data_IF_075800348321
#
_entry.id   IF_075800348321
#
_cell.length_a   1.000
_cell.length_b   1.000
_cell.length_c   1.000
_cell.angle_alpha   90.00
_cell.angle_beta   90.00
_cell.angle_gamma   90.00
#
_symmetry.space_group_name_H-M   'P 1'
#
loop_
_entity.id
_entity.type
_entity.pdbx_description
1 polymer ?
#
# COMPACT_ATOMS: atom_id res chain seq x y z
N UNK A 1 9.64 -29.50 -0.33
CA UNK A 1 10.13 -29.32 0.89
C UNK A 1 11.11 -28.40 1.72
N UNK A 2 10.68 -27.47 2.54
CA UNK A 2 10.84 -25.78 2.32
C UNK A 2 11.28 -25.86 4.32
N UNK A 3 11.70 -27.19 4.47
CA UNK A 3 12.01 -27.20 6.45
C UNK A 3 13.28 -26.30 7.03
N UNK A 4 12.53 -25.24 7.52
CA UNK A 4 13.57 -25.16 8.58
C UNK A 4 13.85 -26.51 9.44
N UNK A 5 15.14 -26.36 9.85
CA UNK A 5 15.37 -27.98 9.95
C UNK A 5 15.19 -27.60 11.95
N UNK A 6 15.69 -26.61 12.16
CA UNK A 6 15.69 -25.66 13.14
C UNK A 6 15.48 -24.41 13.46
N UNK A 7 14.68 -24.09 14.84
CA UNK A 7 14.92 -23.04 15.01
C UNK A 7 15.18 -22.31 16.70
N UNK A 8 15.87 -21.27 16.30
CA UNK A 8 16.98 -21.24 17.91
C UNK A 8 16.56 -19.58 17.98
N UNK A 9 15.76 -19.18 19.24
CA UNK A 9 16.11 -18.18 19.55
C UNK A 9 16.30 -17.81 21.24
N UNK A 10 16.55 -16.48 21.35
CA UNK A 10 17.04 -16.31 22.77
C UNK A 10 15.58 -15.20 23.42
N UNK A 11 15.59 -15.52 24.54
CA UNK A 11 14.17 -14.97 25.14
C UNK A 11 14.76 -14.34 26.80
N UNK A 12 15.22 -13.14 26.78
CA UNK A 12 15.58 -13.33 28.37
C UNK A 12 16.98 -13.68 27.82
N UNK A 13 17.38 -14.73 29.52
CA UNK A 13 17.97 -15.84 29.98
C UNK A 13 18.21 -17.21 28.85
N UNK A 14 16.81 -17.06 28.69
CA UNK A 14 16.58 -18.73 27.83
C UNK A 14 16.82 -18.75 26.38
N UNK A 15 17.29 -19.61 25.84
CA UNK A 15 17.45 -20.12 24.59
C UNK A 15 15.92 -21.28 24.25
N UNK A 16 15.22 -20.81 23.63
CA UNK A 16 13.87 -21.69 22.93
C UNK A 16 14.55 -22.35 21.57
N UNK A 17 14.58 -24.02 21.79
CA UNK A 17 14.91 -24.23 20.59
C UNK A 17 13.65 -24.84 20.03
N UNK A 18 13.21 -25.04 18.90
CA UNK A 18 12.06 -25.32 18.17
C UNK A 18 13.00 -26.78 17.28
N UNK A 19 12.81 -27.90 17.30
CA UNK A 19 13.23 -29.20 16.14
C UNK A 19 11.68 -30.03 15.75
N UNK A 20 12.23 -30.93 14.85
CA UNK A 20 11.00 -31.82 14.38
C UNK A 20 10.18 -32.51 15.23
N UNK A 21 11.11 -32.97 16.36
CA UNK A 21 10.51 -33.83 17.06
C UNK A 21 10.12 -33.23 18.59
N UNK A 22 10.86 -32.40 19.13
CA UNK A 22 10.55 -31.42 20.80
C UNK A 22 10.80 -29.88 20.40
N UNK A 23 10.35 -29.50 21.16
CA UNK A 23 10.39 -28.08 21.62
C UNK A 23 11.43 -28.01 23.29
N UNK A 24 12.70 -27.62 23.20
CA UNK A 24 13.17 -27.54 24.03
C UNK A 24 13.40 -26.09 25.00
N UNK A 25 13.78 -25.77 25.83
CA UNK A 25 14.18 -24.90 26.62
C UNK A 25 14.85 -25.06 27.31
N UNK A 26 16.52 -23.99 26.64
CA UNK A 26 17.86 -24.27 27.58
C UNK A 26 17.84 -22.75 28.73
N UNK A 27 18.64 -22.95 30.14
CA UNK A 27 18.79 -21.60 30.69
C UNK A 27 20.61 -21.74 29.93
N UNK A 28 21.33 -20.52 29.77
CA UNK A 28 22.49 -20.04 29.47
C UNK A 28 23.71 -20.80 29.94
N UNK A 29 23.46 -21.73 30.62
CA UNK A 29 24.50 -22.63 32.31
C UNK A 29 24.28 -23.64 31.64
N UNK A 30 23.41 -24.25 31.88
CA UNK A 30 23.11 -25.97 31.67
C UNK A 30 22.93 -26.31 29.69
N UNK A 31 23.52 -27.28 29.66
CA UNK A 31 23.36 -27.73 28.26
C UNK A 31 22.34 -28.99 28.62
N UNK A 32 21.62 -29.11 29.94
CA UNK A 32 20.34 -29.66 29.99
C UNK A 32 18.87 -29.19 30.04
N UNK A 33 17.91 -29.35 29.35
CA UNK A 33 17.07 -28.11 28.93
C UNK A 33 16.13 -28.23 30.00
N UNK A 34 15.85 -27.11 30.58
CA UNK A 34 15.14 -26.83 31.75
C UNK A 34 13.62 -27.15 31.58
N UNK A 35 12.95 -27.07 30.20
CA UNK A 35 12.03 -27.42 29.91
C UNK A 35 11.58 -28.61 28.56
N UNK A 36 10.97 -29.51 27.98
CA UNK A 36 11.12 -30.30 26.79
C UNK A 36 9.93 -30.72 26.53
N UNK A 37 8.81 -30.71 25.66
CA UNK A 37 7.92 -31.01 25.03
C UNK A 37 8.00 -32.14 24.02
N UNK A 38 7.62 -33.04 23.80
CA UNK A 38 7.23 -33.88 22.34
C UNK A 38 5.82 -33.50 21.75
N UNK A 39 6.01 -33.59 20.46
CA UNK A 39 4.88 -33.06 19.90
C UNK A 39 4.37 -33.75 18.43
N UNK A 40 5.63 -34.85 18.02
CA UNK A 40 5.21 -35.60 17.57
C UNK A 40 4.39 -35.07 15.62
N UNK A 41 4.79 -33.97 15.67
CA UNK A 41 4.40 -33.71 14.36
C UNK A 41 5.48 -34.20 13.03
N UNK A 42 6.47 -34.69 13.02
CA UNK A 42 7.32 -34.98 12.20
C UNK A 42 7.96 -33.64 11.34
N UNK A 43 8.22 -32.73 11.54
CA UNK A 43 8.42 -31.92 11.36
C UNK A 43 8.73 -30.35 12.26
N UNK A 44 9.21 -29.14 12.20
CA UNK A 44 9.86 -28.24 12.66
C UNK A 44 8.60 -27.08 12.72
N UNK A 45 7.49 -26.82 13.43
CA UNK A 45 6.31 -25.97 13.66
C UNK A 45 6.91 -24.60 13.44
N UNK A 46 7.85 -24.26 12.53
CA UNK A 46 8.36 -22.91 12.39
C UNK A 46 8.38 -22.84 10.54
N UNK A 47 8.19 -21.89 10.10
CA UNK A 47 8.30 -21.70 8.77
C UNK A 47 8.59 -20.03 8.73
N UNK A 48 9.39 -19.52 7.35
CA UNK A 48 9.70 -18.32 6.81
C UNK A 48 8.62 -17.74 6.24
N UNK A 49 7.86 -16.35 6.55
CA UNK A 49 6.86 -16.10 5.84
C UNK A 49 7.11 -15.99 4.31
N UNK A 50 8.11 -15.37 3.69
CA UNK A 50 8.24 -15.66 2.42
C UNK A 50 8.33 -17.11 1.99
N UNK A 51 7.57 -17.46 0.71
CA UNK A 51 7.95 -18.83 0.43
C UNK A 51 9.29 -18.89 -0.66
N UNK A 52 9.26 -17.37 -1.59
CA UNK A 52 9.96 -17.16 -2.83
C UNK A 52 11.34 -17.31 -2.56
N UNK A 53 12.46 -17.97 -3.05
CA UNK A 53 13.80 -18.62 -2.56
C UNK A 53 14.12 -17.34 -3.49
N UNK A 54 15.39 -16.69 -2.82
CA UNK A 54 16.72 -15.94 -3.59
C UNK A 54 17.08 -16.36 -4.38
N UNK A 55 18.07 -17.26 -3.99
CA UNK A 55 18.71 -18.03 -5.34
C UNK A 55 18.45 -19.93 -4.81
N UNK A 56 18.30 -20.29 -5.93
CA UNK A 56 17.94 -22.09 -5.92
C UNK A 56 18.71 -22.31 -4.50
N UNK A 57 20.02 -22.10 -4.52
CA UNK A 57 21.09 -22.89 -3.62
C UNK A 57 20.33 -22.42 -1.94
N UNK A 58 20.18 -21.40 -1.94
CA UNK A 58 20.28 -20.80 -0.55
C UNK A 58 18.40 -21.31 -0.38
N UNK A 59 18.65 -21.83 0.82
CA UNK A 59 16.93 -22.25 1.21
C UNK A 59 16.57 -20.94 2.08
N UNK A 60 17.73 -20.59 2.94
CA UNK A 60 17.36 -19.35 4.16
C UNK A 60 16.87 -18.23 3.68
N UNK A 61 17.46 -17.45 2.42
CA UNK A 61 17.30 -16.33 2.05
C UNK A 61 16.04 -16.21 0.58
N UNK A 62 15.18 -15.53 1.34
CA UNK A 62 13.66 -15.16 0.91
C UNK A 62 13.47 -13.59 -0.23
N UNK A 63 12.70 -13.84 -1.02
CA UNK A 63 12.63 -13.03 -1.97
C UNK A 63 11.50 -11.96 -1.29
N UNK A 64 11.51 -11.10 -0.89
CA UNK A 64 10.71 -9.91 -0.58
C UNK A 64 10.27 -8.82 -1.97
N UNK A 65 9.44 -8.47 -1.62
CA UNK A 65 8.86 -7.00 -2.68
C UNK A 65 9.68 -6.13 -2.83
N UNK A 66 10.92 -5.60 -1.70
CA UNK A 66 11.23 -4.65 -1.82
C UNK A 66 12.92 -5.81 -2.52
N UNK A 67 12.77 -6.82 -1.94
CA UNK A 67 14.60 -7.62 -2.53
C UNK A 67 14.70 -6.75 -4.10
N UNK A 68 13.98 -6.74 -5.52
CA UNK A 68 14.11 -6.31 -6.64
C UNK A 68 14.71 -4.92 -6.66
N UNK A 69 14.67 -4.45 -5.68
CA UNK A 69 14.93 -2.18 -5.62
C UNK A 69 15.96 -2.19 -4.68
N UNK A 70 16.63 -3.44 -4.16
CA UNK A 70 17.54 -3.23 -2.95
C UNK A 70 18.95 -2.29 -3.75
N UNK A 71 19.14 -2.47 -4.94
CA UNK A 71 19.96 -1.34 -5.83
C UNK A 71 19.92 -0.04 -6.15
N UNK A 72 18.59 -0.27 -6.79
CA UNK A 72 17.99 1.38 -6.15
C UNK A 72 17.94 1.85 -5.08
N UNK A 73 17.62 1.44 -4.16
CA UNK A 73 17.63 2.08 -2.26
C UNK A 73 18.91 2.35 -2.07
N UNK A 74 19.85 1.47 -2.33
CA UNK A 74 21.69 2.14 -2.18
C UNK A 74 21.84 3.77 -3.45
N UNK A 75 21.57 3.75 -4.28
CA UNK A 75 21.24 4.23 -5.54
C UNK A 75 21.40 5.92 -4.59
N UNK A 76 19.37 5.72 -3.98
CA UNK A 76 18.70 6.69 -3.81
C UNK A 76 19.47 7.17 -2.14
N UNK A 77 19.81 6.35 -1.95
CA UNK A 77 20.68 6.55 -0.25
C UNK A 77 21.72 7.85 -0.50
N UNK A 78 23.29 7.41 -2.23
CA UNK A 78 23.91 7.98 -2.85
C UNK A 78 22.95 9.21 -3.12
N UNK A 79 22.19 9.35 -3.85
CA UNK A 79 21.95 10.87 -4.14
C UNK A 79 21.47 11.54 -3.04
N UNK A 80 20.70 11.14 -1.83
CA UNK A 80 20.68 11.84 -1.00
C UNK A 80 21.48 12.51 -0.15
N UNK A 81 22.87 11.45 -0.32
CA UNK A 81 24.13 12.17 0.66
C UNK A 81 24.80 13.38 -0.21
N UNK A 82 24.51 12.81 -1.60
CA UNK A 82 25.42 13.44 -2.40
C UNK A 82 24.21 15.44 -2.48
N UNK A 83 23.31 15.10 -2.17
CA UNK A 83 22.54 16.11 -2.43
C UNK A 83 22.95 17.08 -0.87
N UNK A 84 23.40 16.48 0.38
CA UNK A 84 23.41 17.06 1.57
C UNK A 84 24.66 17.42 1.25
N UNK A 85 25.85 16.59 0.88
CA UNK A 85 27.18 17.36 0.54
C UNK A 85 27.26 18.88 -0.18
N UNK A 86 26.43 18.69 -1.54
CA UNK A 86 26.25 19.86 -2.34
C UNK A 86 25.47 20.56 -1.65
N UNK A 87 24.06 20.94 -0.84
CA UNK A 87 23.40 21.58 -0.39
C UNK A 87 24.66 22.66 1.04
N UNK A 88 25.57 21.46 1.48
CA UNK A 88 26.51 22.49 2.10
C UNK A 88 28.00 23.17 1.59
N UNK A 89 28.16 22.83 0.60
CA UNK A 89 28.97 23.08 -0.37
C UNK A 89 28.54 24.60 -1.01
N UNK A 90 27.10 24.56 -1.11
CA UNK A 90 26.50 25.51 -2.11
C UNK A 90 26.55 27.11 -0.96
N UNK A 91 26.12 26.24 0.54
CA UNK A 91 26.10 27.27 1.26
C UNK A 91 26.90 28.22 2.04
N UNK A 92 28.16 27.60 1.72
CA UNK A 92 29.43 28.16 1.89
C UNK A 92 30.25 28.45 0.82
N UNK A 93 30.26 29.64 0.64
CA UNK A 93 31.27 30.26 -0.66
C UNK A 93 32.01 30.30 -0.45
N UNK A 94 32.88 30.07 -1.57
CA UNK A 94 34.58 29.70 -1.84
C UNK A 94 35.32 31.02 -2.35
N UNK A 95 36.06 31.56 -1.05
CA UNK A 95 36.91 32.64 -1.84
C UNK A 95 37.75 32.62 -2.87
N UNK A 96 38.84 33.09 -3.69
CA UNK A 96 40.23 32.90 -4.26
C UNK A 96 40.42 34.68 -4.26
N UNK A 97 41.73 34.84 -3.39
CA UNK A 97 42.46 36.10 -3.43
C UNK A 97 43.65 35.60 -4.00
N UNK A 98 44.28 36.80 -4.42
CA UNK A 98 45.79 36.69 -4.63
C UNK A 98 46.54 36.58 -3.34
N UNK A 99 47.68 35.56 -3.54
CA UNK A 99 48.95 35.12 -2.63
C UNK A 99 49.72 36.48 -2.58
N UNK A 100 49.33 37.11 -1.17
CA UNK A 100 49.93 38.25 -0.85
C UNK A 100 51.55 38.06 -0.22
N UNK A 101 52.51 38.57 -1.45
CA UNK A 101 54.05 38.67 -1.03
C UNK A 101 54.03 39.23 0.57
N UNK A 102 54.82 37.88 1.71
CA UNK A 102 54.84 38.00 2.86
C UNK A 102 56.06 39.68 3.29
N UNK A 103 56.22 40.58 1.79
CA UNK A 103 57.44 41.25 2.14
C UNK A 103 56.96 42.79 2.81
N UNK A 104 55.91 42.47 3.64
CA UNK A 104 55.65 43.91 4.78
C UNK A 104 57.69 44.34 5.67
N UNK A 105 57.78 45.12 4.61
CA UNK A 105 59.26 45.91 5.20
C UNK A 105 58.19 47.40 6.36
N UNK A 106 58.09 46.93 7.97
CA UNK A 106 57.43 48.36 8.62
C UNK A 106 58.98 49.72 8.19
N UNK A 107 58.57 50.93 7.69
CA UNK A 107 59.31 52.03 7.59
C UNK A 107 59.80 52.39 8.62
N UNK A 108 60.09 51.93 10.30
CA UNK A 108 60.31 52.55 11.09
C UNK A 108 60.80 51.23 11.45
N UNK A 109 61.48 50.28 11.50
CA UNK A 109 62.33 49.58 11.87
C UNK A 109 63.67 50.23 11.44
N UNK A 110 64.64 50.79 11.90
CA UNK A 110 65.65 51.09 12.19
C UNK A 110 66.55 49.42 12.52
N UNK A 111 67.77 49.10 11.39
CA UNK A 111 69.06 48.54 11.45
C UNK A 111 68.58 47.33 12.33
N UNK A 112 68.32 46.25 13.14
CA UNK A 112 68.65 45.19 13.39
C UNK A 112 69.03 43.95 12.31
N UNK A 113 70.51 43.94 11.98
CA UNK A 113 71.14 43.23 11.05
C UNK A 113 71.41 41.62 11.63
N UNK A 114 70.40 41.16 12.31
CA UNK A 114 70.10 39.65 12.94
C UNK A 114 68.99 39.16 12.40
N UNK A 115 68.47 39.29 11.73
CA UNK A 115 67.14 38.52 10.60
C UNK A 115 67.90 37.69 9.76
N UNK A 116 68.08 36.42 10.38
CA UNK A 116 68.46 34.99 9.54
C UNK A 116 66.98 34.83 8.51
N UNK A 117 67.18 34.22 7.46
CA UNK A 117 66.59 33.91 6.16
C UNK A 117 65.00 33.65 6.76
N UNK A 118 63.69 34.28 6.18
CA UNK A 118 62.48 33.69 7.09
C UNK A 118 62.35 32.12 6.05
N UNK A 119 62.03 31.16 7.19
CA UNK A 119 62.39 29.78 6.36
C UNK A 119 61.15 29.83 5.88
N UNK A 120 60.62 29.44 4.71
CA UNK A 120 59.48 29.25 4.26
C UNK A 120 58.71 28.40 4.69
N UNK A 121 58.06 28.15 5.59
CA UNK A 121 57.18 26.80 6.05
C UNK A 121 56.70 26.09 4.61
N UNK A 122 56.90 25.10 4.76
CA UNK A 122 56.04 24.73 3.40
C UNK A 122 54.55 24.35 3.65
N UNK A 123 54.20 24.94 2.37
CA UNK A 123 53.05 25.11 2.46
C UNK A 123 52.08 23.44 2.65
N UNK A 124 51.51 22.98 4.31
CA UNK A 124 50.51 21.91 4.00
C UNK A 124 49.51 21.82 3.04
N UNK A 125 48.78 21.16 2.37
CA UNK A 125 47.93 20.81 1.89
C UNK A 125 46.45 20.60 2.60
N UNK A 126 46.27 22.49 2.73
CA UNK A 126 45.04 22.21 3.92
C UNK A 126 44.02 21.48 3.24
N UNK A 127 42.94 21.15 3.32
CA UNK A 127 41.96 19.88 3.09
C UNK A 127 41.01 21.06 2.68
N UNK A 128 40.19 21.27 1.10
CA UNK A 128 39.38 22.41 0.88
C UNK A 128 38.49 21.34 1.34
N UNK A 129 37.70 22.40 2.34
CA UNK A 129 36.47 22.27 2.50
C UNK A 129 35.15 23.20 1.71
N UNK A 130 33.76 23.30 2.26
CA UNK A 130 33.61 24.19 2.01
C UNK A 130 33.83 25.62 2.77
N UNK A 131 33.63 26.77 2.48
CA UNK A 131 33.83 27.96 2.75
C UNK A 131 35.54 28.41 2.98
N UNK A 132 35.93 27.26 2.06
CA UNK A 132 38.08 27.41 2.35
C UNK A 132 38.51 28.98 1.22
N UNK A 133 39.24 30.05 2.31
CA UNK A 133 39.72 30.58 0.74
C UNK A 133 41.12 30.12 0.60
N UNK A 134 40.80 30.13 -0.83
CA UNK A 134 42.19 29.50 -1.63
C UNK A 134 43.36 30.54 -2.30
N UNK A 135 44.10 30.83 -2.36
CA UNK A 135 45.37 31.55 -3.01
C UNK A 135 45.85 31.24 -4.21
N UNK A 136 45.98 32.31 -5.31
CA UNK A 136 46.38 31.87 -7.03
C UNK A 136 47.70 33.06 -6.75
N UNK A 137 48.37 32.54 -7.32
CA UNK A 137 49.77 33.24 -7.59
C UNK A 137 49.62 34.39 -8.89
N UNK A 138 50.26 35.63 -8.54
CA UNK A 138 50.28 36.55 -8.63
C UNK A 138 50.91 36.51 -10.67
N UNK A 139 50.20 36.77 -10.80
CA UNK A 139 50.77 36.79 -12.67
C UNK A 139 52.00 37.84 -12.62
N UNK A 140 53.51 37.32 -13.29
CA UNK A 140 54.54 38.12 -13.06
C UNK A 140 55.09 38.44 -14.45
N UNK A 141 54.58 38.73 -15.31
CA UNK A 141 55.19 39.43 -16.57
C UNK A 141 53.47 40.29 -17.34
N UNK A 142 54.58 41.12 -18.16
CA UNK A 142 53.00 41.32 -19.54
C UNK A 142 52.23 40.31 -20.56
N UNK A 143 52.73 39.45 -20.59
CA UNK A 143 52.73 38.52 -21.57
C UNK A 143 51.58 37.01 -20.82
N UNK A 144 51.59 37.14 -19.52
CA UNK A 144 50.37 36.28 -18.35
C UNK A 144 49.32 37.10 -18.18
N UNK A 145 49.70 38.43 -18.65
CA UNK A 145 48.12 39.02 -18.91
C UNK A 145 46.80 38.71 -19.63
N UNK A 146 47.10 37.81 -20.72
CA UNK A 146 46.48 37.47 -21.69
C UNK A 146 45.23 36.14 -20.75
N UNK A 147 45.61 35.70 -19.64
CA UNK A 147 45.41 34.64 -18.78
C UNK A 147 44.62 35.64 -17.12
N UNK A 148 44.06 36.90 -17.48
CA UNK A 148 43.71 37.21 -16.36
C UNK A 148 42.16 36.01 -15.79
N UNK A 149 42.96 34.94 -14.63
CA UNK A 149 42.11 34.38 -13.90
C UNK A 149 41.58 35.70 -12.65
N UNK A 150 40.36 36.28 -12.93
CA UNK A 150 39.64 37.48 -12.14
C UNK A 150 40.07 36.74 -10.68
N UNK A 151 41.19 37.42 -9.64
CA UNK A 151 41.22 37.58 -8.31
C UNK A 151 39.97 37.75 -7.73
N UNK A 152 39.00 37.37 -6.73
CA UNK A 152 38.07 37.78 -6.29
C UNK A 152 36.76 36.77 -7.31
N UNK A 153 37.12 35.68 -7.53
CA UNK A 153 36.03 35.07 -8.46
C UNK A 153 35.20 34.59 -6.99
N UNK A 154 33.70 34.97 -6.79
CA UNK A 154 32.94 34.09 -5.85
C UNK A 154 32.58 33.28 -6.57
N UNK A 155 33.13 31.69 -6.00
CA UNK A 155 32.20 30.62 -6.88
C UNK A 155 30.78 30.24 -6.41
N UNK A 156 30.02 30.75 -7.14
CA UNK A 156 28.40 30.72 -7.28
C UNK A 156 28.44 29.25 -6.97
N UNK A 157 27.12 29.08 -6.42
CA UNK A 157 26.34 27.61 -6.05
C UNK A 157 26.50 27.17 -7.03
N UNK A 158 26.21 25.54 -7.68
CA UNK A 158 26.12 25.21 -9.12
C UNK A 158 24.59 24.74 -8.98
N UNK A 159 23.68 25.77 -8.69
CA UNK A 159 21.80 25.42 -9.01
C UNK A 159 21.78 23.91 -9.62
N UNK A 160 22.39 24.40 -11.15
CA UNK A 160 21.73 23.04 -12.14
C UNK A 160 22.13 22.15 -11.53
N UNK A 161 23.15 21.54 -11.26
CA UNK A 161 23.87 19.80 -10.98
C UNK A 161 22.94 20.01 -9.65
N UNK A 162 22.64 20.94 -8.16
CA UNK A 162 21.88 20.74 -7.66
C UNK A 162 20.32 20.30 -7.72
N UNK A 163 19.77 21.14 -8.82
CA UNK A 163 18.32 20.61 -9.13
C UNK A 163 18.09 19.45 -10.18
N UNK A 164 19.20 18.82 -10.37
CA UNK A 164 19.31 17.62 -11.09
C UNK A 164 19.44 16.46 -10.25
N UNK A 165 20.07 16.50 -8.88
CA UNK A 165 20.08 15.79 -7.66
C UNK A 165 18.76 15.39 -7.05
N UNK A 166 18.28 16.98 -7.24
CA UNK A 166 16.99 16.46 -6.36
C UNK A 166 15.62 16.04 -7.49
N UNK A 167 15.74 16.30 -8.90
CA UNK A 167 15.04 15.84 -10.05
C UNK A 167 15.27 14.61 -10.34
N UNK A 168 16.42 13.88 -9.78
CA UNK A 168 16.95 12.56 -10.09
C UNK A 168 16.41 11.66 -8.59
N UNK A 169 16.24 12.32 -7.82
CA UNK A 169 15.97 11.62 -6.35
C UNK A 169 14.42 11.74 -6.16
N UNK A 170 13.37 12.15 -6.55
CA UNK A 170 12.22 12.41 -7.11
C UNK A 170 11.98 10.91 -7.80
N UNK A 171 12.83 11.15 -8.80
CA UNK A 171 12.49 9.84 -9.80
C UNK A 171 12.50 8.81 -9.55
N UNK A 172 13.71 8.37 -8.82
CA UNK A 172 14.28 7.25 -8.06
C UNK A 172 13.39 6.91 -6.80
N UNK A 173 12.99 7.56 -6.04
CA UNK A 173 11.89 7.72 -5.20
C UNK A 173 10.50 7.30 -5.52
N UNK A 174 9.90 7.98 -6.63
CA UNK A 174 8.84 7.18 -7.61
C UNK A 174 8.84 6.10 -7.97
N UNK A 175 10.08 6.01 -8.88
CA UNK A 175 10.40 4.15 -9.27
C UNK A 175 10.52 3.56 -8.51
N UNK A 176 11.19 3.35 -7.45
CA UNK A 176 10.91 2.61 -6.61
C UNK A 176 9.34 2.13 -5.68
N UNK A 177 8.91 3.47 -5.29
CA UNK A 177 7.81 3.28 -4.62
C UNK A 177 6.22 2.77 -5.89
N UNK A 178 6.48 2.93 -7.19
CA UNK A 178 5.58 2.69 -7.87
C UNK A 178 6.21 0.78 -8.38
N UNK A 179 7.43 0.24 -8.24
CA UNK A 179 7.68 -0.78 -8.33
C UNK A 179 7.35 -1.83 -7.17
N UNK A 180 7.22 -1.29 -5.58
CA UNK A 180 7.33 -2.24 -4.84
C UNK A 180 5.50 -2.02 -4.77
N UNK A 181 4.89 -0.90 -5.01
CA UNK A 181 3.49 -0.40 -3.75
C UNK A 181 2.61 -0.72 -5.61
N UNK A 182 2.76 -0.33 -6.70
CA UNK A 182 2.11 -0.41 -7.80
C UNK A 182 1.92 1.26 -8.20
N UNK A 183 1.33 1.76 -9.03
CA UNK A 183 1.09 2.91 -9.85
C UNK A 183 -0.11 3.79 -9.01
N UNK A 184 0.11 4.58 -8.43
CA UNK A 184 -0.86 5.13 -7.61
C UNK A 184 -1.54 6.28 -8.91
N UNK A 185 -2.66 6.66 -8.82
CA UNK A 185 -3.79 7.33 -9.22
C UNK A 185 -3.31 9.32 -9.67
N UNK A 186 -3.08 9.32 -8.09
CA UNK A 186 -2.20 10.83 -7.49
C UNK A 186 -1.22 11.44 -8.75
N UNK A 187 -0.59 10.91 -9.25
CA UNK A 187 0.86 11.88 -9.99
C UNK A 187 0.45 11.73 -11.28
N UNK A 188 -1.17 11.42 -11.57
CA UNK A 188 -1.17 11.61 -13.02
C UNK A 188 -2.29 12.43 -13.27
N UNK A 189 -2.38 13.65 -13.16
CA UNK A 189 -3.68 14.89 -13.61
C UNK A 189 -3.15 15.36 -14.31
N UNK A 190 -3.84 15.58 -15.55
CA UNK A 190 -4.19 16.20 -16.34
C UNK A 190 -4.63 16.31 -17.84
N UNK A 191 -4.50 15.06 -18.23
CA UNK A 191 -5.19 14.63 -18.99
C UNK A 191 -6.24 13.32 -19.42
N UNK A 192 -7.73 13.28 -20.17
CA UNK A 192 -8.47 12.15 -20.23
C UNK A 192 -8.08 11.06 -20.24
N UNK A 193 -7.09 9.79 -19.68
CA UNK A 193 -7.25 8.79 -19.72
C UNK A 193 -8.05 8.07 -20.17
N UNK A 194 -7.68 7.25 -21.16
CA UNK A 194 -8.51 5.92 -22.08
C UNK A 194 -8.74 4.99 -20.96
N UNK A 195 -9.84 4.50 -20.08
CA UNK A 195 -10.17 3.67 -19.67
C UNK A 195 -9.17 2.25 -19.44
N UNK A 196 -8.36 1.65 -20.39
CA UNK A 196 -7.49 0.59 -20.46
C UNK A 196 -6.46 1.23 -20.42
N UNK A 197 -5.94 2.23 -19.44
CA UNK A 197 -4.56 2.61 -19.02
C UNK A 197 -5.26 2.64 -17.70
N UNK A 198 -6.38 2.92 -17.04
CA UNK A 198 -6.53 2.83 -15.52
C UNK A 198 -6.81 1.41 -15.45
N UNK A 199 -7.26 0.78 -15.97
CA UNK A 199 -7.12 -0.97 -16.09
C UNK A 199 -6.13 -1.38 -16.39
N UNK A 200 -5.15 -0.68 -16.29
CA UNK A 200 -3.60 -1.63 -16.67
C UNK A 200 -2.95 -1.63 -15.28
N UNK A 201 -2.95 -0.12 -15.20
CA UNK A 201 -3.09 0.33 -13.28
C UNK A 201 -2.72 -0.65 -12.09
N UNK A 202 -5.07 -0.83 -11.98
CA UNK A 202 -5.22 -1.96 -11.16
C UNK A 202 -4.69 -3.21 -11.06
N UNK A 203 -4.60 -3.55 -12.46
CA UNK A 203 -4.02 -4.95 -12.78
C UNK A 203 -2.81 -5.20 -11.95
N UNK A 204 -1.77 -3.91 -12.18
CA UNK A 204 -0.31 -4.12 -11.61
C UNK A 204 -0.71 -3.99 -10.26
N UNK A 205 -1.26 -3.37 -9.43
CA UNK A 205 -1.59 -3.33 -8.20
C UNK A 205 -2.10 -4.63 -7.61
N UNK A 206 -3.03 -5.57 -7.87
CA UNK A 206 -3.70 -6.18 -7.98
C UNK A 206 -2.61 -7.39 -7.69
N UNK A 207 -1.89 -7.79 -9.17
CA UNK A 207 -0.77 -8.27 -8.77
C UNK A 207 -0.03 -8.46 -7.82
N UNK A 208 0.93 -7.28 -6.83
CA UNK A 208 1.40 -7.08 -5.66
C UNK A 208 0.52 -7.76 -4.86
N UNK A 209 -0.45 -7.68 -4.80
CA UNK A 209 -1.14 -7.86 -3.58
C UNK A 209 -1.80 -9.29 -3.65
N UNK A 210 -1.71 -9.89 -5.07
CA UNK A 210 -1.53 -11.39 -4.62
C UNK A 210 -0.46 -12.08 -4.58
N UNK A 211 0.70 -11.47 -5.08
CA UNK A 211 1.60 -12.17 -4.06
C UNK A 211 2.44 -12.31 -2.66
N UNK A 212 1.50 -10.82 -2.10
CA UNK A 212 1.57 -10.97 -0.49
C UNK A 212 0.66 -11.98 -0.42
N UNK A 213 -1.23 -11.58 -0.20
CA UNK A 213 -1.54 -12.77 -0.17
C UNK A 213 -1.86 -13.96 -0.03
N UNK A 214 -1.33 -14.46 -1.40
CA UNK A 214 -0.54 -15.90 -1.26
C UNK A 214 0.05 -16.72 0.00
N UNK A 215 1.50 -15.43 -0.10
CA UNK A 215 2.11 -15.74 1.74
C UNK A 215 1.46 -16.09 2.65
N UNK A 216 0.45 -14.95 2.94
CA UNK A 216 -0.26 -14.79 3.89
C UNK A 216 -1.36 -15.99 4.27
N UNK A 217 -2.13 -16.25 3.21
CA UNK A 217 -2.87 -17.67 3.43
C UNK A 217 -1.95 -18.89 3.42
N UNK A 218 -0.91 -19.24 2.88
CA UNK A 218 0.25 -20.26 3.41
C UNK A 218 0.53 -20.52 4.63
N UNK A 219 1.19 -18.76 5.20
CA UNK A 219 1.53 -19.46 6.48
C UNK A 219 0.23 -19.32 7.51
N UNK A 220 -1.24 -18.89 7.62
CA UNK A 220 -1.76 -18.90 7.91
C UNK A 220 -2.64 -20.74 7.97
N UNK A 221 -2.43 -21.02 6.81
CA UNK A 221 -2.67 -22.54 6.49
C UNK A 221 -2.25 -23.36 7.10
N UNK A 222 -0.65 -22.93 7.11
CA UNK A 222 0.19 -23.86 8.14
C UNK A 222 -0.26 -23.68 9.35
N UNK A 223 -0.15 -22.80 10.17
CA UNK A 223 -0.36 -22.13 11.32
C UNK A 223 -1.60 -23.04 11.97
N UNK A 224 -3.02 -22.80 11.33
CA UNK A 224 -4.05 -23.51 11.55
C UNK A 224 -4.04 -24.94 11.55
N UNK A 225 -3.31 -25.60 10.33
CA UNK A 225 -3.48 -27.10 10.41
C UNK A 225 -2.14 -27.35 11.18
N UNK A 226 -1.42 -26.61 11.60
CA UNK A 226 -0.38 -27.39 13.39
C UNK A 226 -0.97 -27.10 14.55
N UNK A 227 -1.78 -26.02 14.47
CA UNK A 227 -2.48 -26.06 15.48
C UNK A 227 -3.98 -27.43 15.93
N UNK A 228 -4.35 -27.42 14.54
CA UNK A 228 -5.67 -28.26 14.54
C UNK A 228 -4.81 -29.82 14.98
N UNK A 229 -3.83 -30.25 14.05
CA UNK A 229 -2.95 -31.12 14.50
C UNK A 229 -2.63 -31.77 16.26
N UNK A 230 -1.82 -30.41 16.26
CA UNK A 230 -1.85 -30.68 17.84
C UNK A 230 -3.19 -30.93 18.95
N UNK A 231 -4.05 -30.38 18.15
CA UNK A 231 -5.38 -30.32 19.10
C UNK A 231 -6.12 -31.54 18.79
N UNK A 232 -6.27 -31.78 17.35
CA UNK A 232 -6.95 -33.15 16.94
C UNK A 232 -6.33 -34.70 16.30
N UNK A 233 -5.34 -34.56 16.50
CA UNK A 233 -4.53 -36.00 15.98
C UNK A 233 -4.77 -36.12 14.74
N UNK A 234 -5.28 -37.32 14.61
CA UNK A 234 -5.68 -38.04 13.44
C UNK A 234 -7.27 -37.45 12.99
N UNK A 235 -7.64 -37.13 13.95
CA UNK A 235 -9.48 -36.36 13.36
C UNK A 235 -8.87 -35.35 12.27
N UNK A 236 -7.62 -34.71 12.33
CA UNK A 236 -7.38 -33.77 11.30
C UNK A 236 -7.43 -33.77 9.87
N UNK A 237 -8.59 -33.38 8.98
CA UNK A 237 -8.69 -33.84 7.70
C UNK A 237 -7.69 -33.43 7.11
N UNK A 238 -7.81 -31.62 7.06
CA UNK A 238 -7.43 -30.44 6.46
C UNK A 238 -7.79 -29.23 6.86
N UNK A 239 -7.28 -27.90 6.68
CA UNK A 239 -7.64 -26.57 6.71
C UNK A 239 -7.45 -26.06 4.81
N UNK A 240 -8.16 -25.30 4.89
CA UNK A 240 -7.91 -24.21 3.22
C UNK A 240 -8.46 -22.85 4.03
N UNK A 241 -7.86 -22.13 3.51
CA UNK A 241 -7.58 -20.17 3.84
C UNK A 241 -7.64 -19.93 2.86
N UNK A 242 -8.37 -19.14 2.51
CA UNK A 242 -8.90 -18.51 1.29
C UNK A 242 -9.44 -16.85 1.62
N UNK A 243 -8.26 -15.70 1.38
CA UNK A 243 -8.21 -14.16 1.59
C UNK A 243 -9.24 -13.42 0.44
N UNK A 244 -9.81 -14.02 -0.46
CA UNK A 244 -10.34 -13.99 -1.44
C UNK A 244 -9.94 -12.89 -2.72
N UNK A 245 -10.04 -12.40 -3.60
CA UNK A 245 -9.35 -11.88 -5.09
C UNK A 245 -10.07 -10.19 -4.90
N UNK A 246 -10.70 -10.17 -4.22
CA UNK A 246 -11.35 -7.99 -4.43
C UNK A 246 -11.16 -7.46 -3.41
N UNK A 247 -10.46 -6.77 -4.22
CA UNK A 247 -9.52 -5.59 -2.85
C UNK A 247 -10.18 -4.53 -3.57
N UNK A 248 -10.18 -3.55 -2.13
CA UNK A 248 -10.89 -2.08 -2.23
C UNK A 248 -9.92 -1.44 -3.15
N UNK A 249 -9.54 -1.34 -4.45
CA UNK A 249 -8.78 -0.54 -5.15
C UNK A 249 -9.54 0.66 -6.23
N UNK A 250 -10.91 -0.03 -6.22
CA UNK A 250 -11.19 1.37 -7.34
C UNK A 250 -12.42 2.41 -6.15
N UNK A 251 -12.08 3.49 -6.52
CA UNK A 251 -13.47 4.23 -6.00
C UNK A 251 -14.83 3.58 -6.66
N UNK A 252 -15.67 4.62 -6.26
CA UNK A 252 -17.11 4.23 -6.11
C UNK A 252 -17.78 4.63 -7.47
N UNK A 253 -16.88 6.14 -7.71
CA UNK A 253 -17.25 6.89 -8.93
C UNK A 253 -16.97 5.51 -10.23
N UNK A 254 -15.65 5.00 -10.19
CA UNK A 254 -15.15 4.13 -11.38
C UNK A 254 -16.37 3.07 -11.16
N UNK A 255 -16.27 2.60 -10.30
CA UNK A 255 -17.48 1.30 -9.63
C UNK A 255 -18.91 1.83 -10.73
N UNK A 256 -19.19 2.84 -10.73
CA UNK A 256 -20.68 3.11 -11.09
C UNK A 256 -20.21 3.23 -12.57
N UNK A 257 -19.02 3.83 -13.02
CA UNK A 257 -18.63 3.71 -14.44
C UNK A 257 -18.61 2.55 -14.94
N UNK A 258 -17.93 1.14 -14.28
CA UNK A 258 -18.30 0.11 -14.94
C UNK A 258 -19.85 -1.11 -14.63
N UNK A 259 -20.66 -0.09 -13.84
CA UNK A 259 -21.81 -1.15 -13.84
C UNK A 259 -22.61 -0.29 -14.60
N UNK A 260 -22.35 1.33 -15.19
CA UNK A 260 -23.22 1.30 -16.45
C UNK A 260 -22.50 1.05 -17.65
N UNK A 261 -21.48 0.75 -17.79
CA UNK A 261 -20.98 0.29 -19.16
C UNK A 261 -21.47 -1.83 -19.21
N UNK A 262 -21.22 -1.83 -18.26
CA UNK A 262 -21.69 -3.43 -18.11
C UNK A 262 -23.12 -3.71 -18.64
N UNK A 263 -23.99 -2.62 -17.95
CA UNK A 263 -25.46 -2.47 -18.32
C UNK A 263 -25.65 -2.53 -19.97
N UNK A 264 -24.67 -0.98 -20.62
CA UNK A 264 -24.97 -1.12 -21.39
C UNK A 264 -24.96 -1.60 -22.72
N UNK A 265 -23.68 -2.94 -22.17
CA UNK A 265 -23.47 -3.99 -22.85
C UNK A 265 -24.30 -5.32 -22.42
N UNK A 266 -25.31 -5.10 -22.05
CA UNK A 266 -26.19 -6.22 -22.02
C UNK A 266 -25.45 -7.20 -20.61
N UNK A 267 -24.64 -6.96 -19.73
CA UNK A 267 -23.79 -8.17 -19.08
C UNK A 267 -25.22 -8.92 -18.41
N UNK A 268 -24.46 -10.41 -17.87
CA UNK A 268 -25.66 -11.23 -17.19
C UNK A 268 -25.88 -10.38 -15.63
N UNK A 269 -26.67 -11.05 -14.93
CA UNK A 269 -27.08 -10.41 -13.97
C UNK A 269 -26.10 -10.71 -12.61
N UNK A 270 -25.91 -11.85 -13.05
CA UNK A 270 -24.57 -12.06 -11.76
C UNK A 270 -23.50 -11.11 -11.73
N UNK A 271 -22.92 -10.36 -13.15
CA UNK A 271 -21.72 -9.71 -13.06
C UNK A 271 -22.30 -8.41 -12.44
N UNK A 272 -23.65 -7.88 -12.71
CA UNK A 272 -24.75 -6.75 -13.01
C UNK A 272 -24.57 -6.55 -10.86
N UNK A 273 -25.01 -7.65 -10.48
CA UNK A 273 -24.83 -7.91 -9.01
C UNK A 273 -22.96 -7.94 -8.11
N UNK A 274 -22.63 -8.53 -8.57
CA UNK A 274 -20.75 -8.79 -8.54
C UNK A 274 -20.40 -7.44 -8.17
N UNK A 275 -20.73 -6.44 -9.51
CA UNK A 275 -20.14 -4.90 -9.57
C UNK A 275 -21.06 -4.27 -8.53
N UNK A 276 -22.15 -3.96 -8.14
CA UNK A 276 -23.26 -3.79 -7.13
C UNK A 276 -22.56 -4.26 -5.81
N UNK A 277 -22.76 -5.41 -5.48
CA UNK A 277 -21.98 -5.84 -4.22
C UNK A 277 -20.55 -5.29 -3.34
N UNK A 278 -19.58 -4.83 -5.08
CA UNK A 278 -18.46 -3.86 -4.66
C UNK A 278 -19.27 -2.46 -4.05
N UNK A 279 -19.56 -1.93 -4.82
CA UNK A 279 -20.43 -0.35 -4.79
C UNK A 279 -20.47 -0.62 -3.16
N UNK A 280 -21.68 -1.25 -2.77
CA UNK A 280 -21.82 -1.44 -1.35
C UNK A 280 -20.75 -1.48 -0.32
N UNK A 281 -19.68 -2.47 -0.88
CA UNK A 281 -19.14 -2.78 0.02
C UNK A 281 -17.83 -1.63 0.06
N UNK A 282 -17.90 -1.49 -1.14
CA UNK A 282 -16.87 0.08 -1.02
C UNK A 282 -17.64 1.00 0.03
N UNK A 283 -18.76 1.32 0.18
CA UNK A 283 -19.74 2.76 0.58
C UNK A 283 -19.64 2.56 1.85
N UNK A 284 -20.03 1.69 1.93
CA UNK A 284 -19.93 0.61 3.81
C UNK A 284 -18.70 0.25 4.45
N UNK A 285 -17.31 0.48 4.09
CA UNK A 285 -16.57 -0.11 4.47
C UNK A 285 -15.98 -0.36 6.13
N UNK A 286 -16.65 1.16 6.92
CA UNK A 286 -16.24 1.07 8.36
C UNK A 286 -17.65 0.81 8.42
N UNK A 287 -18.88 0.80 8.44
CA UNK A 287 -20.16 0.38 9.08
C UNK A 287 -20.24 -0.74 8.08
N UNK A 288 -20.57 -1.98 9.26
CA UNK A 288 -21.05 -3.20 9.11
C UNK A 288 -23.17 -3.34 9.26
N UNK A 289 -23.71 -2.45 10.13
CA UNK A 289 -24.64 -2.15 10.40
C UNK A 289 -25.62 -1.67 9.13
N UNK A 290 -24.82 -0.75 8.02
CA UNK A 290 -25.65 0.14 6.57
C UNK A 290 -25.07 -0.97 5.87
N UNK A 291 -24.07 -2.09 5.87
CA UNK A 291 -23.55 -2.85 5.23
C UNK A 291 -24.54 -3.96 5.22
N UNK A 292 -25.20 -4.08 6.27
CA UNK A 292 -26.06 -5.77 6.52
C UNK A 292 -27.18 -5.44 6.30
N UNK A 293 -27.60 -3.59 6.57
CA UNK A 293 -29.10 -3.38 6.08
C UNK A 293 -29.12 -3.61 4.55
N UNK A 294 -28.08 -3.16 4.26
CA UNK A 294 -28.31 -2.83 2.11
C UNK A 294 -28.21 -4.34 1.87
N UNK A 295 -27.60 -5.13 2.35
CA UNK A 295 -27.34 -6.34 1.70
C UNK A 295 -29.08 -7.29 2.04
N UNK A 296 -29.88 -7.20 3.06
CA UNK A 296 -31.06 -7.49 3.44
C UNK A 296 -31.97 -6.84 2.40
N UNK A 297 -32.29 -5.23 1.90
CA UNK A 297 -32.88 -4.50 1.23
C UNK A 297 -32.74 -5.49 -0.17
N UNK A 298 -31.33 -5.67 -0.90
CA UNK A 298 -31.02 -5.52 -1.79
C UNK A 298 -32.14 -7.37 -1.88
N UNK A 299 -31.96 -8.47 -0.73
CA UNK A 299 -32.36 -9.45 -1.29
C UNK A 299 -34.65 -9.17 -1.34
N UNK A 300 -34.73 -8.17 0.01
CA UNK A 300 -36.61 -8.12 -0.14
C UNK A 300 -36.66 -7.40 -1.47
N UNK A 301 -35.71 -6.99 -2.26
CA UNK A 301 -36.21 -6.24 -3.65
C UNK A 301 -36.54 -7.23 -4.65
N UNK A 302 -37.49 -7.55 -5.73
CA UNK A 302 -37.83 -8.42 -6.44
C UNK A 302 -36.82 -8.32 -8.19
N UNK A 303 -36.66 -6.93 -8.32
CA UNK A 303 -35.89 -6.91 -9.32
C UNK A 303 -34.72 -5.89 -9.05
N UNK A 304 -33.68 -6.60 -8.29
CA UNK A 304 -32.35 -5.01 -7.57
C UNK A 304 -31.66 -4.61 -8.51
N UNK A 305 -31.36 -5.14 -9.56
CA UNK A 305 -30.89 -4.46 -11.00
C UNK A 305 -31.34 -3.30 -11.70
N UNK A 306 -32.73 -3.69 -11.89
CA UNK A 306 -33.58 -2.83 -13.08
C UNK A 306 -34.14 -1.46 -12.16
N UNK A 307 -34.16 -0.46 -12.95
CA UNK A 307 -34.70 0.46 -12.72
C UNK A 307 -35.91 0.67 -12.87
N UNK A 308 -36.59 1.85 -12.40
CA UNK A 308 -38.26 1.86 -12.28
C UNK A 308 -38.61 1.71 -13.73
N UNK A 309 -37.95 2.46 -14.70
CA UNK A 309 -38.72 2.45 -15.66
C UNK A 309 -38.26 1.36 -16.77
N UNK A 310 -37.29 0.26 -16.39
CA UNK A 310 -37.42 -1.05 -17.07
C UNK A 310 -38.46 -1.88 -16.34
N UNK A 311 -38.43 -1.91 -15.03
CA UNK A 311 -39.69 -2.57 -14.17
C UNK A 311 -41.11 -2.44 -14.84
N UNK A 312 -41.10 -0.84 -15.19
CA UNK A 312 -42.53 -0.57 -15.37
C UNK A 312 -42.57 -1.19 -17.23
N UNK A 313 -41.70 -1.26 -18.11
CA UNK A 313 -41.42 -1.77 -19.12
C UNK A 313 -41.57 -3.52 -18.90
N UNK A 314 -41.07 -3.91 -17.82
CA UNK A 314 -41.85 -5.25 -17.66
C UNK A 314 -42.64 -5.55 -17.71
N UNK A 315 -43.37 -4.88 -16.44
CA UNK A 315 -44.59 -5.17 -16.25
C UNK A 315 -45.78 -4.83 -17.21
N UNK A 316 -45.44 -4.15 -17.99
CA UNK A 316 -46.47 -3.73 -19.68
C UNK A 316 -46.21 -5.22 -20.44
N UNK A 317 -45.45 -5.72 -19.99
CA UNK A 317 -45.22 -7.42 -21.21
C UNK A 317 -45.36 -8.87 -20.32
N UNK A 318 -46.16 -7.87 -19.24
CA UNK A 318 -46.35 -9.05 -18.38
C UNK A 318 -45.46 -9.60 -17.66
N UNK A 319 -44.39 -9.52 -17.68
CA UNK A 319 -43.22 -10.53 -17.49
C UNK A 319 -43.37 -10.38 -15.66
N UNK A 320 -43.29 -9.37 -14.64
CA UNK A 320 -43.44 -9.32 -13.14
C UNK A 320 -45.13 -9.32 -12.80
N UNK A 321 -45.58 -10.22 -11.74
CA UNK A 321 -46.78 -10.34 -10.86
C UNK A 321 -46.98 -8.45 -10.09
N UNK A 322 -48.45 -8.04 -10.17
CA UNK A 322 -48.64 -7.00 -9.94
C UNK A 322 -48.44 -6.40 -8.35
N UNK A 323 -47.99 -7.62 -7.29
CA UNK A 323 -47.58 -7.26 -6.41
C UNK A 323 -46.39 -7.11 -6.28
N UNK A 324 -45.23 -8.00 -6.70
CA UNK A 324 -44.10 -7.22 -6.71
C UNK A 324 -43.70 -6.37 -7.48
N UNK A 325 -44.06 -5.96 -8.26
CA UNK A 325 -44.51 -4.69 -8.72
C UNK A 325 -44.48 -3.66 -8.55
N UNK A 326 -45.21 -3.77 -7.00
CA UNK A 326 -45.93 -2.73 -6.33
C UNK A 326 -44.62 -2.66 -4.90
N UNK A 327 -44.39 -3.94 -4.92
CA UNK A 327 -42.86 -3.89 -3.82
C UNK A 327 -41.88 -2.72 -3.98
N UNK A 328 -41.75 -3.70 -5.64
CA UNK A 328 -40.36 -2.45 -5.94
C UNK A 328 -40.58 -1.08 -6.39
N UNK A 329 -41.73 -0.65 -6.53
CA UNK A 329 -41.99 1.10 -6.61
C UNK A 329 -42.31 1.41 -5.48
N UNK A 330 -42.34 1.25 -4.11
CA UNK A 330 -42.61 1.62 -3.01
C UNK A 330 -41.63 0.71 -2.12
N UNK A 331 -40.49 0.71 -2.36
CA UNK A 331 -39.41 -0.47 -1.77
C UNK A 331 -39.23 0.72 -0.45
N UNK A 332 -38.74 1.70 -0.34
CA UNK A 332 -38.08 2.14 0.30
C UNK A 332 -39.45 2.53 1.52
N UNK A 333 -40.51 2.89 1.06
CA UNK A 333 -41.71 3.58 1.82
C UNK A 333 -41.99 1.79 3.03
N UNK A 334 -42.33 0.83 2.52
CA UNK A 334 -42.37 -0.26 2.78
C UNK A 334 -41.45 -1.18 3.88
N UNK A 335 -40.09 -0.61 3.84
CA UNK A 335 -38.49 -0.49 4.70
C UNK A 335 -39.02 0.24 6.15
N UNK A 336 -39.63 1.58 5.72
CA UNK A 336 -39.39 2.19 6.71
C UNK A 336 -40.80 2.12 7.47
N UNK A 337 -41.55 1.74 6.59
CA UNK A 337 -43.01 1.20 7.47
C UNK A 337 -43.30 0.06 8.76
N UNK A 338 -42.21 -0.84 8.18
CA UNK A 338 -41.79 -2.13 8.62
C UNK A 338 -40.86 -1.77 9.97
N UNK A 339 -39.82 -0.57 9.77
CA UNK A 339 -39.07 -0.34 10.61
C UNK A 339 -39.85 -0.01 11.86
N UNK A 340 -40.69 0.94 11.60
CA UNK A 340 -41.89 1.54 12.54
C UNK A 340 -42.77 0.70 13.41
N UNK A 341 -42.77 -0.27 13.00
CA UNK A 341 -43.47 -1.24 13.58
C UNK A 341 -43.01 -2.16 14.08
N UNK A 342 -41.69 -2.56 13.97
CA UNK A 342 -40.93 -4.01 13.77
C UNK A 342 -39.75 -4.16 14.66
N UNK A 343 -39.10 -2.84 14.17
CA UNK A 343 -37.89 -2.64 14.87
C UNK A 343 -36.65 -2.36 13.43
N UNK A 344 -35.09 -2.01 13.68
CA UNK A 344 -34.79 -2.15 12.55
C UNK A 344 -34.23 -3.37 11.91
N UNK A 345 -34.50 -3.32 11.23
CA UNK A 345 -33.97 -4.60 9.80
C UNK A 345 -33.01 -5.70 10.01
N UNK A 346 -32.05 -5.16 10.47
CA UNK A 346 -30.85 -5.84 11.28
C UNK A 346 -31.07 -6.67 12.29
N UNK A 347 -31.92 -5.69 13.12
CA UNK A 347 -32.12 -6.34 14.74
C UNK A 347 -33.15 -7.49 14.67
N UNK A 348 -34.09 -7.26 14.04
CA UNK A 348 -35.23 -8.32 13.70
C UNK A 348 -34.95 -8.86 13.20
N UNK A 349 -35.35 -10.71 14.10
CA UNK A 349 -35.16 -11.76 13.73
C UNK A 349 -33.92 -12.31 13.85
N UNK A 350 -32.83 -11.87 14.86
CA UNK A 350 -31.63 -11.50 14.74
C UNK A 350 -31.22 -13.31 15.35
N UNK A 351 -32.17 -14.29 16.40
CA UNK A 351 -31.57 -15.50 16.80
C UNK A 351 -32.46 -16.70 15.63
N UNK A 352 -33.77 -16.30 14.82
CA UNK A 352 -33.80 -17.07 13.55
C UNK A 352 -32.90 -16.78 12.40
N UNK A 353 -33.19 -18.13 11.71
CA UNK A 353 -32.23 -18.27 10.29
C UNK A 353 -32.95 -17.05 9.77
N UNK A 354 -31.80 -16.79 8.27
CA UNK A 354 -31.95 -15.26 7.75
C UNK A 354 -32.83 -15.90 6.89
N UNK A 355 -33.05 -17.10 6.42
CA UNK A 355 -33.91 -17.45 4.66
C UNK A 355 -35.68 -16.94 5.49
N UNK A 356 -35.53 -18.25 6.97
CA UNK A 356 -36.83 -17.54 7.88
C UNK A 356 -37.24 -15.84 7.91
N UNK A 357 -36.44 -15.28 8.17
CA UNK A 357 -36.44 -13.77 8.45
C UNK A 357 -37.04 -12.80 7.34
N UNK A 358 -36.21 -13.14 6.03
CA UNK A 358 -36.48 -12.64 5.16
C UNK A 358 -38.26 -12.85 4.31
N UNK A 359 -38.50 -14.10 4.62
CA UNK A 359 -40.08 -14.80 3.59
C UNK A 359 -40.52 -13.85 4.86
N UNK A 360 -40.44 -13.76 6.68
CA UNK A 360 -41.32 -13.12 7.10
C UNK A 360 -42.02 -11.31 6.79
N UNK A 361 -40.33 -10.54 6.39
CA UNK A 361 -40.59 -9.77 6.28
C UNK A 361 -41.15 -9.34 4.36
N UNK A 362 -40.78 -10.38 3.77
CA UNK A 362 -41.52 -10.52 2.43
C UNK A 362 -43.16 -10.54 2.71
N UNK A 363 -43.29 -11.17 3.25
CA UNK A 363 -44.73 -11.60 3.69
C UNK A 363 -45.73 -10.23 4.27
N UNK A 364 -44.74 -9.58 5.30
CA UNK A 364 -45.30 -8.06 5.16
C UNK A 364 -45.67 -7.30 4.54
N UNK A 365 -44.56 -7.36 3.37
CA UNK A 365 -44.26 -6.76 2.67
C UNK A 365 -45.85 -6.61 1.12
N UNK A 366 -46.11 -7.68 1.07
CA UNK A 366 -47.39 -8.69 0.50
C UNK A 366 -48.40 -8.00 0.66
N UNK A 367 -48.67 -8.22 2.33
CA UNK A 367 -49.95 -7.42 3.23
C UNK A 367 -49.92 -6.34 3.03
N UNK A 368 -48.78 -5.10 2.59
CA UNK A 368 -48.94 -3.90 2.96
C UNK A 368 -49.25 -3.53 1.02
N UNK A 369 -48.78 -4.33 -0.03
CA UNK A 369 -49.10 -4.38 -0.79
C UNK A 369 -50.28 -4.52 -1.63
N UNK A 370 -50.60 -5.73 -0.89
CA UNK A 370 -52.74 -5.84 -1.17
C UNK A 370 -53.22 -4.77 -0.50
N UNK A 371 -53.22 -3.99 0.96
CA UNK A 371 -53.80 -2.62 1.43
C UNK A 371 -54.14 -1.99 0.68
N UNK A 372 -52.84 -1.67 -0.22
CA UNK A 372 -52.59 -0.78 -1.76
C UNK A 372 -53.08 -1.08 -2.69
N UNK A 373 -53.55 -1.86 -3.17
CA UNK A 373 -54.43 -2.58 -4.35
C UNK A 373 -55.83 -2.47 -4.06
N UNK A 374 -56.39 -2.70 -2.67
CA UNK A 374 -57.60 -2.76 -2.23
C UNK A 374 -58.49 -1.08 -1.75
N UNK A 375 -57.53 -0.18 -2.12
CA UNK A 375 -57.87 1.56 -1.57
C UNK A 375 -58.16 2.47 -2.70
N UNK A 376 -57.70 1.86 -4.20
CA UNK A 376 -58.55 2.72 -5.26
C UNK A 376 -58.71 1.89 -6.10
N UNK A 377 -59.69 2.50 -7.08
CA UNK A 377 -60.45 2.41 -8.47
C UNK A 377 -59.88 3.17 -9.00
N UNK A 378 -58.72 2.89 -10.36
CA UNK A 378 -58.41 3.97 -11.35
C UNK A 378 -59.38 4.89 -11.86
N UNK A 379 -59.32 6.13 -11.87
CA UNK A 379 -60.11 6.81 -12.58
C UNK A 379 -60.07 6.48 -13.79
N UNK A 380 -61.26 5.30 -14.48
CA UNK A 380 -60.86 5.54 -15.82
C UNK A 380 -61.21 3.71 -16.08
N UNK A 381 -61.39 3.03 -15.18
CA UNK A 381 -61.64 1.65 -15.40
C UNK A 381 -62.99 1.60 -15.92
N UNK A 382 -63.70 0.70 -17.03
CA UNK A 382 -64.97 0.89 -17.49
C UNK A 382 -65.60 -0.08 -16.73
N UNK A 383 -67.47 0.37 -16.19
CA UNK A 383 -67.89 -1.08 -15.70
C UNK A 383 -68.50 -1.78 -16.79
#
# INVERSE_FOLDING_TARGET
>A
DLNCIYVIYKEGEHFVVYDDERIAIFDKINIKPVFEIFHELGYTPARQFWSEKLESENLINKQSPVTKELSDLDWLLFHMTARKHMNLANSYQKEFYYEFDDDFKDPKRTEDKDAGPLEKKPLGHEMSGPGTIGTVPMPKGPDEFDGLKNPGVLLSPDVKTLKWHVDEENSLSTKIFRSVVGVDQNVLNDSAKNEKQIDSTFETQLSVLFRVKTNFEIINKFADSTLATIRYGDAFIGCEIDYGTKYFLKDVTTLHGDFKIAKEAGASEVILDDIYQKIVNTNYRSDNRSLARAQIIRELDPLPDRTDKEVINIFDKGGIDKINFVIKTNLLKFVQRFERSNGGLVEFGSAIDFDTKINEILNKFKQYADEINTSEPRPGDPD
#
